data_IF_753318164243
#
_entry.id   IF_753318164243
#
_cell.length_a   1.000
_cell.length_b   1.000
_cell.length_c   1.000
_cell.angle_alpha   90.00
_cell.angle_beta   90.00
_cell.angle_gamma   90.00
#
_symmetry.space_group_name_H-M   'P 1'
#
loop_
_entity.id
_entity.type
_entity.pdbx_description
1 polymer ?
#
# COMPACT_ATOMS: atom_id res chain seq x y z
N UNK A 1 -15.54 -4.50 -14.85
CA UNK A 1 -14.80 -5.71 -15.26
C UNK A 1 -14.06 -6.16 -14.59
N UNK A 2 -13.35 -7.52 -14.52
CA UNK A 2 -11.94 -7.59 -13.71
C UNK A 2 -11.19 -8.44 -14.37
N UNK A 3 -9.40 -7.62 -14.50
CA UNK A 3 -8.33 -8.46 -15.11
C UNK A 3 -7.54 -8.67 -13.88
N UNK A 4 -7.93 -10.23 -14.13
CA UNK A 4 -6.87 -10.94 -13.25
C UNK A 4 -5.96 -11.74 -13.85
N UNK A 5 -4.64 -11.41 -13.55
CA UNK A 5 -3.21 -11.52 -13.95
C UNK A 5 -2.95 -12.54 -13.31
N UNK A 6 -2.79 -14.03 -13.34
CA UNK A 6 -2.68 -14.95 -11.99
C UNK A 6 -0.98 -15.99 -12.86
N UNK A 7 -0.34 -16.24 -12.38
CA UNK A 7 0.68 -16.84 -12.24
C UNK A 7 1.51 -17.02 -13.87
N UNK A 8 2.59 -16.42 -13.21
CA UNK A 8 3.96 -16.22 -14.30
C UNK A 8 5.10 -16.57 -13.60
N UNK A 9 6.10 -17.28 -13.50
CA UNK A 9 6.77 -17.89 -13.35
C UNK A 9 7.98 -18.42 -14.05
N UNK A 10 8.66 -17.69 -14.69
CA UNK A 10 9.79 -18.04 -16.21
C UNK A 10 10.37 -18.93 -15.48
N UNK A 11 10.42 -20.17 -15.84
CA UNK A 11 11.40 -21.29 -15.99
C UNK A 11 12.97 -20.95 -16.23
N UNK A 12 13.87 -20.98 -15.11
CA UNK A 12 15.19 -20.70 -15.44
C UNK A 12 15.62 -20.86 -16.90
N UNK A 13 15.77 -20.09 -17.28
CA UNK A 13 16.48 -19.96 -18.59
C UNK A 13 15.76 -18.11 -19.41
N UNK A 14 16.55 -18.29 -20.93
CA UNK A 14 16.29 -16.91 -21.37
C UNK A 14 14.59 -16.72 -21.80
N UNK A 15 14.09 -16.10 -21.13
CA UNK A 15 12.89 -15.74 -20.89
C UNK A 15 12.77 -13.94 -21.12
N UNK A 16 12.27 -13.95 -22.12
CA UNK A 16 12.23 -12.63 -23.29
C UNK A 16 11.34 -11.24 -22.30
N UNK A 17 11.00 -12.40 -21.29
CA UNK A 17 9.47 -11.47 -20.39
C UNK A 17 9.86 -11.02 -19.17
N UNK A 18 10.25 -9.68 -19.10
CA UNK A 18 10.87 -8.32 -18.14
C UNK A 18 9.28 -7.81 -17.52
N UNK A 19 9.64 -7.95 -16.11
CA UNK A 19 8.29 -6.72 -15.59
C UNK A 19 7.98 -5.85 -16.85
N UNK A 20 8.58 -4.89 -17.57
CA UNK A 20 8.58 -4.15 -18.12
C UNK A 20 7.46 -4.71 -19.24
N UNK A 21 7.88 -5.97 -20.04
CA UNK A 21 7.36 -6.35 -21.09
C UNK A 21 5.64 -6.63 -20.76
N UNK A 22 5.10 -7.28 -19.78
CA UNK A 22 4.03 -7.58 -18.83
C UNK A 22 3.26 -6.05 -19.07
N UNK A 23 4.03 -5.12 -18.06
CA UNK A 23 3.51 -4.06 -17.96
C UNK A 23 3.23 -3.18 -19.37
N UNK A 24 4.08 -2.94 -20.35
CA UNK A 24 3.72 -2.54 -21.45
C UNK A 24 2.07 -3.43 -22.46
N UNK A 25 2.24 -5.21 -22.39
CA UNK A 25 0.99 -5.60 -22.50
C UNK A 25 0.23 -5.27 -21.86
N UNK A 26 -0.26 -5.22 -20.31
CA UNK A 26 -1.32 -4.42 -20.03
C UNK A 26 -2.00 -3.00 -19.88
N UNK A 27 -0.44 -2.21 -20.34
CA UNK A 27 -1.03 -1.20 -20.93
C UNK A 27 -1.82 -1.04 -22.03
N UNK A 28 -1.26 -1.62 -23.77
CA UNK A 28 -1.82 -2.25 -24.34
C UNK A 28 -3.49 -2.44 -24.20
N UNK A 29 -3.57 -3.55 -23.64
CA UNK A 29 -4.45 -4.31 -23.49
C UNK A 29 -5.94 -3.12 -22.74
N UNK A 30 -5.50 -2.42 -22.04
CA UNK A 30 -6.11 -1.13 -21.29
C UNK A 30 -6.22 -0.26 -22.28
N UNK A 31 -5.25 0.05 -23.26
CA UNK A 31 -5.43 0.98 -24.27
C UNK A 31 -6.84 0.99 -25.24
N UNK A 32 -7.23 -0.54 -25.44
CA UNK A 32 -7.75 -0.90 -26.72
C UNK A 32 -9.54 -1.11 -25.65
N UNK A 33 -9.64 -0.89 -24.26
CA UNK A 33 -11.04 -1.31 -23.61
C UNK A 33 -10.94 -0.17 -22.69
N UNK A 34 -11.99 0.64 -22.85
CA UNK A 34 -12.67 1.81 -22.24
C UNK A 34 -13.49 0.89 -21.03
N UNK A 35 -12.62 -0.19 -19.56
CA UNK A 35 -13.44 -0.36 -18.90
C UNK A 35 -12.88 0.05 -17.38
N UNK A 36 -13.66 0.46 -16.62
CA UNK A 36 -13.33 0.05 -15.13
C UNK A 36 -13.19 -1.08 -15.01
N UNK A 37 -11.54 -1.50 -14.60
CA UNK A 37 -11.59 -2.99 -14.55
C UNK A 37 -10.56 -3.72 -13.52
N UNK A 38 -11.17 -4.00 -12.00
CA UNK A 38 -10.37 -4.02 -11.33
C UNK A 38 -8.80 -4.90 -11.48
N UNK A 39 -8.11 -4.73 -11.01
CA UNK A 39 -6.58 -4.97 -11.80
C UNK A 39 -6.43 -6.01 -9.97
N UNK A 40 -6.03 -7.73 -10.76
CA UNK A 40 -5.22 -8.02 -9.76
C UNK A 40 -4.11 -9.04 -10.47
N UNK A 41 -3.13 -9.02 -10.03
CA UNK A 41 -2.05 -9.83 -10.22
C UNK A 41 -1.83 -10.83 -8.79
N UNK A 42 -1.55 -11.92 -9.68
CA UNK A 42 -1.62 -12.83 -8.71
C UNK A 42 -0.11 -13.72 -8.73
N UNK A 43 0.79 -13.90 -8.43
CA UNK A 43 2.06 -14.64 -7.90
C UNK A 43 3.22 -14.55 -9.70
N UNK A 44 3.15 -13.31 -9.74
CA UNK A 44 4.59 -12.83 -11.09
C UNK A 44 5.99 -12.76 -9.87
N UNK A 45 6.54 -13.61 -10.50
CA UNK A 45 7.95 -13.60 -10.07
C UNK A 45 8.91 -13.47 -11.66
N UNK A 46 9.79 -12.44 -11.23
CA UNK A 46 11.39 -11.81 -12.04
C UNK A 46 12.40 -12.89 -11.38
N UNK A 47 13.19 -13.68 -11.91
CA UNK A 47 14.63 -14.40 -11.21
C UNK A 47 15.46 -12.56 -12.04
N UNK A 48 16.12 -12.05 -10.67
CA UNK A 48 16.97 -11.07 -10.71
C UNK A 48 17.52 -11.11 -12.02
N UNK A 49 17.05 -10.27 -12.93
CA UNK A 49 17.95 -9.75 -14.43
C UNK A 49 19.03 -8.76 -13.55
N UNK A 50 20.47 -9.69 -13.99
CA UNK A 50 21.55 -8.96 -13.94
C UNK A 50 21.61 -7.72 -14.50
N UNK A 51 20.66 -7.58 -15.27
CA UNK A 51 20.74 -5.92 -15.58
C UNK A 51 20.32 -4.65 -14.98
N UNK A 52 19.93 -4.98 -13.71
CA UNK A 52 19.49 -3.59 -13.24
C UNK A 52 20.36 -2.65 -12.31
N UNK A 53 22.11 -3.39 -12.35
CA UNK A 53 23.28 -1.82 -12.40
C UNK A 53 23.42 -1.39 -13.38
N UNK A 54 22.49 -0.96 -14.59
CA UNK A 54 23.08 0.14 -15.43
C UNK A 54 21.81 1.79 -15.37
N UNK A 55 21.07 1.96 -13.82
CA UNK A 55 20.69 2.73 -13.67
C UNK A 55 21.99 3.72 -12.76
N UNK A 56 23.24 3.58 -13.49
CA UNK A 56 24.18 4.34 -12.96
C UNK A 56 24.18 6.07 -13.11
N UNK A 57 24.08 6.70 -12.24
CA UNK A 57 24.24 8.14 -12.59
C UNK A 57 25.43 8.64 -13.03
N UNK A 58 26.02 8.96 -13.85
CA UNK A 58 26.55 9.30 -15.10
C UNK A 58 26.00 10.82 -15.74
N UNK A 59 26.12 11.97 -15.40
CA UNK A 59 26.24 13.17 -16.08
C UNK A 59 27.17 13.08 -17.45
N UNK A 60 26.66 13.30 -18.39
CA UNK A 60 26.78 14.36 -19.86
C UNK A 60 26.25 14.34 -21.11
N UNK A 61 25.34 15.17 -21.56
CA UNK A 61 25.37 15.93 -22.82
C UNK A 61 25.38 14.92 -23.91
N UNK A 62 23.95 14.21 -24.28
CA UNK A 62 23.38 14.65 -25.54
C UNK A 62 21.85 14.27 -25.58
N UNK A 63 21.04 15.35 -25.86
CA UNK A 63 19.87 16.05 -26.44
C UNK A 63 19.37 14.99 -27.36
N UNK A 64 19.53 13.85 -27.47
CA UNK A 64 18.40 13.08 -28.61
C UNK A 64 18.98 11.55 -29.11
N UNK A 65 18.53 10.98 -27.62
CA UNK A 65 18.11 9.15 -27.88
C UNK A 65 17.20 9.09 -26.82
N UNK A 66 16.05 8.15 -27.54
CA UNK A 66 15.02 7.13 -26.75
C UNK A 66 14.85 7.87 -25.14
N UNK A 67 14.00 8.49 -25.13
CA UNK A 67 12.40 8.68 -25.03
C UNK A 67 12.23 6.99 -25.18
N UNK A 68 12.72 6.27 -24.89
CA UNK A 68 11.83 4.94 -24.32
C UNK A 68 10.23 4.98 -24.06
N UNK A 69 9.18 5.14 -24.67
CA UNK A 69 7.79 5.26 -24.45
C UNK A 69 7.28 4.59 -23.31
N UNK A 70 7.18 4.90 -22.43
CA UNK A 70 6.67 4.19 -20.81
C UNK A 70 5.08 4.07 -20.68
N UNK A 71 4.93 3.12 -21.48
CA UNK A 71 3.51 3.37 -21.40
C UNK A 71 2.85 3.53 -19.71
N UNK A 72 2.03 4.27 -19.66
CA UNK A 72 1.99 5.12 -18.58
C UNK A 72 0.38 4.51 -18.06
N UNK A 73 0.34 3.55 -16.93
CA UNK A 73 -1.08 3.10 -16.60
C UNK A 73 -1.77 3.69 -16.05
N UNK A 74 -2.12 4.88 -16.59
CA UNK A 74 -3.06 5.87 -15.95
C UNK A 74 -4.47 5.77 -16.27
N UNK A 75 -4.95 4.83 -16.99
CA UNK A 75 -6.45 4.38 -17.62
C UNK A 75 -6.90 3.73 -16.30
N UNK A 76 -6.17 3.29 -15.59
CA UNK A 76 -7.13 2.69 -14.19
C UNK A 76 -8.23 2.56 -13.30
N UNK A 77 -8.95 2.76 -14.16
CA UNK A 77 -10.23 4.05 -13.10
C UNK A 77 -11.10 2.92 -12.10
N UNK A 78 -10.06 2.62 -11.41
CA UNK A 78 -10.26 1.65 -10.35
C UNK A 78 -10.28 1.77 -9.02
N UNK A 79 -11.43 0.99 -8.63
CA UNK A 79 -11.13 1.50 -6.74
C UNK A 79 -10.34 0.53 -6.28
N UNK A 80 -10.24 -0.22 -6.82
CA UNK A 80 -8.76 -1.92 -6.30
C UNK A 80 -8.04 -2.28 -7.14
N UNK A 81 -6.72 -1.80 -6.86
CA UNK A 81 -5.53 -2.59 -7.30
C UNK A 81 -4.82 -3.50 -6.34
N UNK A 82 -5.01 -5.29 -7.06
CA UNK A 82 -4.74 -6.19 -5.57
C UNK A 82 -2.96 -6.71 -6.17
N UNK A 83 -2.36 -7.09 -5.65
CA UNK A 83 -0.90 -7.57 -5.93
C UNK A 83 -0.57 -7.96 -5.08
N UNK A 84 -0.47 -9.53 -5.20
CA UNK A 84 -0.32 -10.69 -4.16
C UNK A 84 1.00 -11.73 -4.84
N UNK A 85 1.86 -11.83 -3.77
CA UNK A 85 2.64 -12.83 -4.02
C UNK A 85 3.81 -11.83 -5.14
N UNK A 86 4.32 -11.43 -4.90
CA UNK A 86 5.03 -10.68 -6.53
C UNK A 86 6.08 -10.41 -5.64
N UNK A 87 7.14 -10.20 -6.55
CA UNK A 87 8.59 -9.60 -6.39
C UNK A 87 8.94 -7.84 -6.07
N UNK A 88 9.81 -7.74 -5.59
CA UNK A 88 10.33 -6.27 -5.03
C UNK A 88 10.63 -5.53 -6.36
N UNK A 89 11.28 -6.30 -7.63
CA UNK A 89 11.59 -6.01 -8.81
C UNK A 89 10.24 -5.89 -9.92
N UNK A 90 9.30 -6.92 -9.46
CA UNK A 90 7.97 -6.12 -10.25
C UNK A 90 7.25 -5.47 -8.80
N UNK A 91 6.91 -5.30 -8.57
CA UNK A 91 6.26 -4.01 -7.87
C UNK A 91 7.04 -2.52 -7.92
N UNK A 92 8.52 -2.80 -7.96
CA UNK A 92 8.87 -1.73 -8.52
C UNK A 92 8.71 -1.19 -9.98
N UNK A 93 8.94 -2.23 -10.82
CA UNK A 93 8.22 -1.57 -12.35
C UNK A 93 6.90 -1.15 -12.36
N UNK A 94 6.30 -1.65 -11.72
CA UNK A 94 4.92 -1.79 -11.84
C UNK A 94 4.76 0.33 -11.21
N UNK A 95 4.95 0.54 -9.93
CA UNK A 95 4.97 1.74 -9.37
C UNK A 95 5.98 2.92 -10.09
N UNK A 96 6.81 2.53 -10.73
CA UNK A 96 7.38 3.41 -11.65
C UNK A 96 6.61 4.18 -12.74
N UNK A 97 5.10 2.69 -13.13
CA UNK A 97 4.99 3.47 -14.64
C UNK A 97 3.11 3.64 -14.05
N UNK A 98 2.93 3.43 -12.81
CA UNK A 98 1.49 3.68 -11.83
C UNK A 98 1.62 4.86 -11.89
N UNK A 99 0.85 5.87 -12.74
CA UNK A 99 0.49 7.34 -12.56
C UNK A 99 -1.48 7.46 -12.77
N UNK A 100 -1.56 7.33 -11.63
CA UNK A 100 -3.44 7.31 -11.66
C UNK A 100 -3.69 8.59 -12.23
N UNK A 101 -4.75 8.73 -12.68
CA UNK A 101 -5.30 9.73 -14.21
C UNK A 101 -5.92 10.82 -13.71
N UNK A 102 -6.47 10.76 -11.91
CA UNK A 102 -6.88 11.31 -11.31
C UNK A 102 -6.74 12.19 -9.95
N UNK A 103 -6.83 13.61 -9.55
CA UNK A 103 -6.48 13.85 -8.65
C UNK A 103 -7.56 13.08 -7.49
N UNK A 104 -7.77 12.15 -6.40
CA UNK A 104 -8.63 11.29 -5.85
C UNK A 104 -9.28 11.93 -4.49
N UNK A 105 -8.38 12.87 -4.07
CA UNK A 105 -8.76 14.01 -2.95
C UNK A 105 -10.18 13.88 -3.13
N UNK A 106 -10.55 14.29 -4.37
CA UNK A 106 -12.48 14.79 -4.70
C UNK A 106 -13.11 13.86 -4.27
N UNK A 107 -13.28 12.27 -4.69
CA UNK A 107 -14.09 11.69 -5.31
C UNK A 107 -14.08 10.32 -3.56
N UNK A 108 -13.89 10.97 -2.64
CA UNK A 108 -14.24 10.48 -1.20
C UNK A 108 -13.57 9.16 -1.01
N UNK A 109 -12.67 8.81 -1.13
CA UNK A 109 -11.30 7.84 -0.61
C UNK A 109 -11.50 6.68 -1.12
N UNK A 110 -12.18 6.00 -2.50
CA UNK A 110 -12.31 4.73 -2.68
C UNK A 110 -11.64 4.06 -3.10
N UNK A 111 -9.97 4.43 -3.42
CA UNK A 111 -8.82 3.82 -4.09
C UNK A 111 -7.87 2.85 -3.44
N UNK A 112 -7.79 1.76 -3.19
CA UNK A 112 -6.91 1.10 -2.47
C UNK A 112 -5.95 0.48 -3.48
N UNK A 113 -4.31 0.50 -2.51
CA UNK A 113 -3.50 -0.54 -3.23
C UNK A 113 -3.43 -1.47 -2.21
N UNK A 114 -4.02 -3.07 -2.89
CA UNK A 114 -3.34 -3.77 -1.77
C UNK A 114 -2.38 -4.83 -2.12
N UNK A 115 -1.73 -4.88 -1.14
CA UNK A 115 -0.23 -5.36 -1.48
C UNK A 115 -0.65 -6.96 -0.31
N UNK A 116 -0.26 -8.35 -1.01
CA UNK A 116 -0.62 -9.05 -0.36
C UNK A 116 0.31 -10.07 -0.19
N UNK A 117 1.11 -10.41 0.92
CA UNK A 117 2.64 -11.51 0.82
C UNK A 117 3.09 -11.64 -0.38
N UNK A 118 3.47 -9.84 -0.54
CA UNK A 118 4.78 -9.55 -1.97
C UNK A 118 6.23 -9.69 -0.74
N UNK A 119 6.67 -9.62 -1.24
CA UNK A 119 8.10 -9.50 -0.73
C UNK A 119 8.90 -7.90 -1.13
N UNK A 120 9.14 -7.20 0.04
CA UNK A 120 9.50 -5.82 -0.23
C UNK A 120 11.11 -5.86 0.23
N UNK A 121 11.75 -5.68 -1.03
CA UNK A 121 13.58 -5.88 -0.24
C UNK A 121 13.89 -4.33 -0.49
N UNK A 122 13.50 -3.37 -1.22
CA UNK A 122 13.76 -2.38 -1.38
C UNK A 122 12.90 -1.14 -1.27
N UNK A 123 13.09 -0.07 -1.59
CA UNK A 123 12.07 1.38 -1.28
C UNK A 123 11.44 1.23 -2.49
N UNK A 124 9.98 1.66 -2.14
CA UNK A 124 8.95 1.34 -3.09
C UNK A 124 8.34 3.07 -2.78
N UNK A 125 7.74 3.33 -4.11
CA UNK A 125 7.21 4.73 -4.11
C UNK A 125 5.70 4.12 -4.20
N UNK A 126 4.96 4.77 -3.85
CA UNK A 126 3.37 4.76 -3.62
C UNK A 126 2.60 6.05 -3.88
N UNK A 127 3.01 6.89 -4.63
CA UNK A 127 3.20 8.24 -5.05
C UNK A 127 1.12 8.61 -5.05
N UNK A 128 0.50 7.85 -5.00
CA UNK A 128 -0.88 8.51 -5.10
C UNK A 128 -2.24 7.99 -4.77
N UNK A 129 -2.30 6.83 -4.10
CA UNK A 129 -3.37 6.13 -3.16
C UNK A 129 -3.21 6.36 -2.10
N UNK A 130 -4.83 7.06 -2.03
CA UNK A 130 -5.37 7.39 -0.63
C UNK A 130 -5.30 5.86 0.48
N UNK A 131 -5.47 4.86 -0.42
CA UNK A 131 -5.65 3.73 0.38
C UNK A 131 -4.60 2.98 0.55
N UNK A 132 -3.90 2.38 1.37
CA UNK A 132 -3.29 0.77 1.28
C UNK A 132 -3.60 -0.17 1.72
N UNK A 133 -3.95 -1.21 1.65
CA UNK A 133 -3.75 -2.17 2.21
C UNK A 133 -2.82 -3.41 2.60
N UNK A 134 -2.09 -3.66 3.65
CA UNK A 134 -1.03 -4.95 3.72
C UNK A 134 -1.59 -5.90 4.12
N UNK A 135 -1.39 -6.88 3.73
CA UNK A 135 -2.11 -8.31 3.82
C UNK A 135 -1.11 -9.28 3.72
N UNK A 136 -0.89 -10.11 4.79
CA UNK A 136 -0.16 -10.92 4.91
C UNK A 136 1.27 -10.83 5.09
N UNK A 137 1.72 -9.51 5.09
CA UNK A 137 2.99 -9.29 5.02
C UNK A 137 4.20 -9.89 6.22
N UNK A 138 4.91 -10.21 5.95
CA UNK A 138 5.91 -11.07 7.37
C UNK A 138 6.36 -10.34 8.01
N UNK A 139 7.53 -9.67 7.25
CA UNK A 139 8.43 -8.78 8.17
C UNK A 139 7.96 -7.05 9.14
N UNK A 140 8.54 -6.48 9.49
CA UNK A 140 8.57 -5.27 9.92
C UNK A 140 9.15 -4.43 8.78
N UNK A 141 10.62 -5.13 8.37
CA UNK A 141 11.06 -3.86 7.56
C UNK A 141 10.27 -3.88 6.16
N UNK A 142 9.45 -4.80 5.56
CA UNK A 142 8.74 -4.81 4.31
C UNK A 142 7.51 -3.94 4.96
N UNK A 143 6.73 -4.19 5.78
CA UNK A 143 5.84 -2.93 6.49
C UNK A 143 6.31 -1.68 6.05
N UNK A 144 7.44 -1.64 7.15
CA UNK A 144 8.06 -0.09 6.57
C UNK A 144 8.53 0.33 5.67
N UNK A 145 8.83 -0.51 4.91
CA UNK A 145 9.20 -0.07 3.41
C UNK A 145 8.16 0.49 2.28
N UNK A 146 6.64 -0.20 2.56
CA UNK A 146 5.39 -0.40 2.06
C UNK A 146 5.53 1.11 2.64
N UNK A 147 5.21 1.14 4.19
CA UNK A 147 4.24 2.41 4.62
C UNK A 147 5.49 3.85 4.27
N UNK A 148 6.57 3.69 4.26
CA UNK A 148 7.81 5.11 3.85
C UNK A 148 7.45 5.65 2.40
N UNK A 149 6.93 4.30 1.09
CA UNK A 149 6.56 4.54 -0.08
C UNK A 149 5.48 5.48 0.04
N UNK A 150 4.69 5.09 0.78
CA UNK A 150 2.83 5.26 0.77
C UNK A 150 3.00 6.79 1.77
N UNK A 151 1.97 7.99 1.19
CA UNK A 151 1.37 9.24 1.63
C UNK A 151 -0.21 9.48 1.38
N UNK A 152 -0.85 8.32 1.59
CA UNK A 152 -2.23 8.48 1.47
C UNK A 152 -2.97 8.49 3.31
N UNK A 153 -3.95 8.23 3.31
CA UNK A 153 -4.82 8.61 4.39
C UNK A 153 -5.94 7.79 4.82
N UNK A 154 -5.51 6.32 4.27
CA UNK A 154 -6.71 5.23 4.45
C UNK A 154 -5.61 4.16 4.67
N UNK A 155 -5.41 3.57 5.56
CA UNK A 155 -4.59 2.42 5.83
C UNK A 155 -5.14 1.59 6.33
N UNK A 156 -4.86 0.34 6.00
CA UNK A 156 -5.62 -1.23 5.90
C UNK A 156 -4.45 -2.23 6.27
N UNK A 157 -4.49 -3.09 7.81
CA UNK A 157 -3.28 -3.55 8.20
C UNK A 157 -3.99 -5.52 8.08
N UNK A 158 -3.70 -6.25 7.78
CA UNK A 158 -4.40 -7.51 7.59
C UNK A 158 -3.37 -8.44 7.97
N UNK A 159 -3.65 -9.52 8.85
CA UNK A 159 -3.23 -10.49 8.81
C UNK A 159 -1.52 -10.54 9.12
N UNK A 160 -0.77 -9.30 9.20
CA UNK A 160 0.67 -9.20 9.27
C UNK A 160 1.19 -9.11 10.67
N UNK A 161 1.66 -10.12 10.78
CA UNK A 161 2.31 -10.87 12.21
C UNK A 161 3.58 -10.18 12.81
N UNK A 162 4.08 -9.66 12.01
CA UNK A 162 4.96 -8.51 12.49
C UNK A 162 4.62 -6.96 12.76
N UNK A 163 3.34 -6.83 12.40
CA UNK A 163 2.26 -5.27 12.79
C UNK A 163 1.98 -5.77 14.52
N UNK A 164 3.01 -5.54 14.95
CA UNK A 164 2.73 -5.84 16.81
C UNK A 164 3.39 -4.44 17.59
N UNK A 165 3.29 -4.78 18.91
CA UNK A 165 3.80 -3.17 19.60
C UNK A 165 4.70 -2.60 19.62
N UNK A 166 6.26 -3.57 19.08
CA UNK A 166 7.42 -3.25 18.78
C UNK A 166 7.70 -2.33 17.84
N UNK A 167 6.46 -2.81 16.37
CA UNK A 167 6.30 -2.26 15.11
C UNK A 167 5.71 -0.72 15.28
N UNK A 168 4.66 -0.66 16.31
CA UNK A 168 3.97 0.77 16.53
C UNK A 168 4.88 1.55 17.57
N UNK A 169 5.54 1.05 18.20
CA UNK A 169 6.61 1.88 19.13
C UNK A 169 7.62 2.41 17.98
N UNK A 170 8.16 1.55 17.31
CA UNK A 170 9.26 2.12 15.99
C UNK A 170 8.25 3.39 15.04
N UNK A 171 6.86 3.16 14.61
CA UNK A 171 6.30 4.16 14.23
C UNK A 171 6.42 5.38 14.64
N UNK A 172 6.56 5.28 16.27
CA UNK A 172 6.42 7.12 17.16
C UNK A 172 7.54 7.64 16.56
N UNK A 173 8.67 7.04 16.62
CA UNK A 173 10.13 7.44 15.87
C UNK A 173 10.44 8.13 14.47
N UNK A 174 9.94 6.61 13.83
CA UNK A 174 9.75 6.79 12.59
C UNK A 174 9.47 8.73 11.98
N UNK A 175 10.39 9.28 11.28
CA UNK A 175 10.22 10.05 10.52
C UNK A 175 9.76 9.82 8.74
N UNK A 176 9.90 9.14 8.56
CA UNK A 176 9.61 8.81 7.35
C UNK A 176 7.57 7.98 6.89
N UNK A 177 7.23 7.80 8.63
CA UNK A 177 5.88 7.43 8.86
C UNK A 177 4.92 8.74 8.65
N UNK A 178 3.82 8.53 8.07
CA UNK A 178 2.52 9.92 7.73
C UNK A 178 2.87 11.37 8.23
N UNK A 179 2.90 11.91 7.42
CA UNK A 179 3.54 13.55 7.81
C UNK A 179 1.78 13.61 7.42
N UNK A 180 0.80 13.42 7.64
CA UNK A 180 -0.41 13.92 7.58
C UNK A 180 -0.76 13.58 9.18
N UNK A 181 -1.27 14.82 9.54
CA UNK A 181 -1.93 14.96 10.74
C UNK A 181 -3.21 14.42 10.97
N UNK A 182 -4.24 13.52 10.26
CA UNK A 182 -5.00 12.86 10.13
C UNK A 182 -5.10 11.67 9.19
N UNK A 183 -5.22 10.49 9.69
CA UNK A 183 -5.59 9.30 9.03
C UNK A 183 -7.51 9.40 9.40
N UNK A 184 -7.92 9.19 7.93
CA UNK A 184 -9.28 9.45 7.83
C UNK A 184 -9.96 7.72 7.80
N UNK A 185 -8.50 6.69 7.87
CA UNK A 185 -9.24 5.61 8.20
C UNK A 185 -8.25 4.59 8.71
N UNK A 186 -7.91 3.95 9.94
CA UNK A 186 -7.18 3.28 10.32
C UNK A 186 -8.13 1.80 10.46
N UNK A 187 -7.62 0.54 9.88
CA UNK A 187 -8.08 -0.86 9.83
C UNK A 187 -7.06 -1.66 10.35
N UNK A 188 -7.19 -2.53 11.12
CA UNK A 188 -6.51 -3.40 11.69
C UNK A 188 -7.16 -4.80 11.78
N UNK A 189 -7.15 -5.97 11.36
CA UNK A 189 -7.51 -6.97 11.64
C UNK A 189 -6.26 -8.36 11.83
N UNK A 190 -6.46 -9.05 12.39
CA UNK A 190 -5.95 -10.21 13.05
C UNK A 190 -4.53 -10.08 13.48
N UNK A 191 -4.32 -9.19 13.93
CA UNK A 191 -2.79 -8.94 14.07
C UNK A 191 -2.66 -8.54 15.56
N UNK A 192 -2.70 -10.02 16.10
CA UNK A 192 -2.91 -10.12 17.63
C UNK A 192 -1.89 -9.91 18.69
N UNK A 193 -0.70 -9.61 17.77
CA UNK A 193 0.48 -8.46 18.62
C UNK A 193 0.31 -7.21 19.02
N UNK A 194 -1.07 -6.62 18.87
CA UNK A 194 -1.22 -5.06 18.88
C UNK A 194 -1.65 -4.74 20.28
N UNK A 195 -1.66 -4.09 21.29
CA UNK A 195 -2.17 -3.66 21.96
C UNK A 195 -3.05 -2.15 22.20
N UNK A 196 -4.00 -2.34 22.68
CA UNK A 196 -4.74 -0.62 22.86
C UNK A 196 -3.47 0.25 23.17
N UNK A 197 -3.16 0.05 24.76
CA UNK A 197 -2.35 1.04 24.63
C UNK A 197 -0.78 1.53 24.02
N UNK A 198 -0.26 0.64 23.08
CA UNK A 198 0.69 1.38 22.09
C UNK A 198 -0.42 1.55 20.61
N UNK A 199 -1.34 1.13 20.71
CA UNK A 199 -1.82 2.20 19.45
C UNK A 199 -1.95 3.56 19.97
N UNK A 200 -2.55 3.54 21.15
CA UNK A 200 -3.12 5.27 21.75
C UNK A 200 -1.69 5.80 22.15
N UNK A 201 -0.86 5.23 22.21
CA UNK A 201 0.50 6.23 22.23
C UNK A 201 1.21 6.78 21.36
N UNK A 202 0.92 5.72 20.09
CA UNK A 202 1.30 6.08 18.50
C UNK A 202 0.45 7.38 18.42
N UNK A 203 -0.74 6.98 18.36
CA UNK A 203 -1.85 8.69 17.76
C UNK A 203 -1.56 9.77 18.47
N UNK A 204 -1.48 9.33 20.17
CA UNK A 204 -1.33 10.63 21.21
C UNK A 204 -0.10 11.32 21.00
N UNK A 205 1.14 10.33 20.71
CA UNK A 205 2.76 11.10 20.77
C UNK A 205 2.76 11.93 19.40
N UNK A 206 2.12 11.34 18.12
CA UNK A 206 2.22 12.24 16.97
C UNK A 206 1.09 12.87 16.57
N UNK A 207 0.41 12.95 17.79
CA UNK A 207 -1.02 14.36 17.74
C UNK A 207 -1.32 14.12 16.43
N UNK A 208 -1.77 12.76 15.95
CA UNK A 208 -2.54 12.12 15.04
C UNK A 208 -4.01 11.77 15.23
N UNK A 209 -5.15 12.37 14.46
CA UNK A 209 -6.64 11.95 14.34
C UNK A 209 -6.53 10.66 13.69
N UNK A 210 -7.39 10.00 14.00
CA UNK A 210 -8.24 9.26 13.34
C UNK A 210 -9.62 9.71 13.03
N UNK A 211 -10.21 9.19 12.16
CA UNK A 211 -11.90 9.64 11.79
C UNK A 211 -12.35 7.97 12.23
N UNK A 212 -12.06 7.06 11.45
CA UNK A 212 -12.78 5.56 11.33
C UNK A 212 -11.42 4.79 12.19
N UNK A 213 -11.27 4.46 13.13
CA UNK A 213 -10.84 3.55 13.57
C UNK A 213 -11.03 2.22 14.34
N UNK A 214 -10.67 1.15 13.56
CA UNK A 214 -11.40 -0.73 13.43
C UNK A 214 -10.08 -1.29 14.10
N UNK A 215 -10.35 -1.91 14.91
CA UNK A 215 -9.11 -3.04 15.30
C UNK A 215 -10.26 -4.83 15.73
N UNK A 216 -9.68 -5.50 15.16
CA UNK A 216 -10.43 -6.55 14.70
C UNK A 216 -9.26 -8.14 15.24
N UNK A 217 -9.83 -8.90 15.93
CA UNK A 217 -8.83 -9.99 16.16
C UNK A 217 -7.52 -9.60 16.93
N UNK A 218 -7.51 -8.44 18.00
CA UNK A 218 -6.67 -8.64 18.64
C UNK A 218 -6.45 -9.50 19.73
N UNK A 219 -5.49 -9.72 20.85
CA UNK A 219 -5.29 -10.63 21.54
C UNK A 219 -5.46 -9.49 23.06
N UNK A 220 -5.84 -8.51 23.20
CA UNK A 220 -5.49 -7.93 24.15
C UNK A 220 -7.12 -7.20 24.31
N UNK A 221 -7.93 -7.33 25.08
CA UNK A 221 -8.88 -6.56 25.27
C UNK A 221 -8.95 -5.05 25.55
N UNK A 222 -9.64 -4.65 25.33
CA UNK A 222 -9.78 -2.69 25.83
C UNK A 222 -10.53 -2.85 27.10
N UNK A 223 -9.47 -1.83 28.11
CA UNK A 223 -10.33 -1.48 29.03
C UNK A 223 -10.87 0.37 28.60
N UNK A 224 -12.50 0.20 29.80
CA UNK A 224 -13.45 1.74 30.04
C UNK A 224 -12.02 2.74 29.88
N UNK A 225 -11.27 3.18 30.62
CA UNK A 225 -10.48 3.55 30.60
C UNK A 225 -9.52 4.22 29.29
N UNK A 226 -9.30 2.97 28.44
CA UNK A 226 -8.26 2.95 27.50
C UNK A 226 -9.71 3.14 26.19
N UNK A 227 -10.89 3.09 26.36
CA UNK A 227 -11.69 3.48 25.77
C UNK A 227 -12.08 5.13 25.41
N UNK A 228 -12.64 5.29 26.85
CA UNK A 228 -12.51 6.53 26.61
C UNK A 228 -11.38 7.66 26.07
N UNK A 229 -10.18 6.90 26.60
CA UNK A 229 -9.12 7.73 25.93
C UNK A 229 -8.91 8.19 24.80
N UNK A 230 -9.11 6.67 24.02
CA UNK A 230 -9.43 6.51 22.43
C UNK A 230 -10.53 7.56 21.69
N UNK A 231 -11.72 7.37 22.21
CA UNK A 231 -12.65 8.96 22.20
C UNK A 231 -12.49 9.90 21.75
N UNK A 232 -11.52 10.69 22.72
CA UNK A 232 -10.65 11.93 22.53
C UNK A 232 -10.08 12.03 21.22
N UNK A 233 -9.56 11.12 20.89
CA UNK A 233 -8.50 10.60 19.71
C UNK A 233 -9.28 10.92 18.28
N UNK A 234 -10.62 10.11 18.65
CA UNK A 234 -11.34 10.49 17.14
C UNK A 234 -12.23 11.42 17.04
N UNK A 235 -12.36 11.88 16.43
CA UNK A 235 -12.47 13.47 15.75
C UNK A 235 -13.73 13.20 15.39
N UNK A 236 -15.05 13.70 16.06
CA UNK A 236 -16.72 13.40 15.97
C UNK A 236 -16.93 14.76 14.82
N UNK A 237 -16.48 14.63 13.03
CA UNK A 237 -16.65 15.47 12.80
C UNK A 237 -18.15 15.32 12.02
N UNK A 238 -19.09 16.16 11.82
CA UNK A 238 -20.60 15.59 11.33
C UNK A 238 -20.55 15.56 9.39
N UNK A 239 -19.99 14.69 8.85
CA UNK A 239 -19.77 14.69 7.69
C UNK A 239 -21.12 13.88 7.63
N UNK A 240 -22.00 14.56 6.31
CA UNK A 240 -23.58 13.85 6.63
C UNK A 240 -23.98 12.52 6.52
N UNK A 241 -22.90 11.44 6.24
CA UNK A 241 -22.96 10.03 5.90
C UNK A 241 -22.10 9.47 6.47
N UNK A 242 -21.61 9.78 7.91
CA UNK A 242 -20.84 9.44 8.76
C UNK A 242 -20.76 9.30 10.05
N UNK A 243 -20.02 8.10 10.98
CA UNK A 243 -20.54 7.97 11.99
C UNK A 243 -19.44 7.42 13.04
N UNK A 244 -18.41 7.74 12.83
CA UNK A 244 -17.53 7.96 13.79
C UNK A 244 -17.19 6.46 14.55
N UNK A 245 -16.58 5.31 13.66
CA UNK A 245 -17.01 4.53 14.20
C UNK A 245 -15.37 3.88 15.05
N UNK A 246 -15.13 3.68 16.65
CA UNK A 246 -14.56 3.20 17.06
C UNK A 246 -15.05 1.19 17.31
N UNK A 247 -14.34 0.43 16.47
CA UNK A 247 -14.46 -0.60 16.67
C UNK A 247 -13.34 -1.77 17.41
N UNK A 248 -13.22 -2.28 18.69
CA UNK A 248 -12.20 -2.76 19.30
C UNK A 248 -13.02 -4.20 19.45
N UNK A 249 -12.28 -5.47 19.04
CA UNK A 249 -12.96 -6.41 19.25
C UNK A 249 -11.59 -7.81 19.21
N UNK A 250 -11.81 -8.35 20.48
CA UNK A 250 -10.92 -9.59 20.27
C UNK A 250 -11.55 -10.80 19.93
N UNK A 251 -11.11 -11.71 19.24
CA UNK A 251 -11.63 -12.67 18.32
C UNK A 251 -12.38 -14.04 19.61
#
# INVERSE_FOLDING_TARGET
MNLNISTYRPISGSCNLTPTVLLDALYEFMEGNRFGVDLAIDDVAFDNDSESNKYDDTNNGDKDASQSTVGILDKLDNNYITLRSLSYLFLQAFFDRYVPERSYVADGGTYFICLSNCSIDGNLIIRTAPGLRLERIKTADEIARALAGWSGTELEIDDCPAFDDAFVDRLRSAEWWSQSAVIECLRIWRCPGISPGALYRLLDERDMHVWDLFVWGASVPITDEEEEAFRELVVDKPRAWWTGRFIWNTA
#
